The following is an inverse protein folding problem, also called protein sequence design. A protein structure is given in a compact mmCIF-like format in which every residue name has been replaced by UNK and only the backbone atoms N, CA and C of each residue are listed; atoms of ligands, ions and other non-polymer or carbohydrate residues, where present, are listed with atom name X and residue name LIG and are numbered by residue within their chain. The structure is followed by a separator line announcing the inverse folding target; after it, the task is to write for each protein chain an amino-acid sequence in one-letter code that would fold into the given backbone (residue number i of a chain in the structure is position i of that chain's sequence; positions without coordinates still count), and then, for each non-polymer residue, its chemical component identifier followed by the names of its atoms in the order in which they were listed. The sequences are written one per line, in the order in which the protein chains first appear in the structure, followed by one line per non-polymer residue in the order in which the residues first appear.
data_IF_137306343165
#
_entry.id   IF_137306343165
#
_cell.length_a   1.000
_cell.length_b   1.000
_cell.length_c   1.000
_cell.angle_alpha   90.00
_cell.angle_beta   90.00
_cell.angle_gamma   90.00
#
_symmetry.space_group_name_H-M   'P 1'
#
loop_
_entity.id
_entity.type
_entity.pdbx_description
1 polymer ?
#
# COMPACT_ATOMS: atom_id res chain seq x y z
N UNK A 1 -71.44 -24.78 24.24
CA UNK A 1 -70.01 -24.94 25.03
C UNK A 1 -69.42 -23.92 24.65
N UNK A 2 -69.53 -22.89 24.87
CA UNK A 2 -68.41 -20.91 24.55
C UNK A 2 -67.45 -21.04 24.98
N UNK A 3 -66.69 -21.47 24.13
CA UNK A 3 -64.91 -20.70 24.54
C UNK A 3 -65.15 -19.47 24.34
N UNK A 4 -65.26 -19.09 25.11
CA UNK A 4 -64.51 -17.07 25.09
C UNK A 4 -63.39 -17.03 24.87
N UNK A 5 -62.42 -16.76 24.26
CA UNK A 5 -61.54 -16.45 23.79
C UNK A 5 -61.12 -14.30 24.54
N UNK A 6 -60.80 -14.63 25.89
CA UNK A 6 -60.38 -12.80 26.18
C UNK A 6 -58.71 -12.71 25.26
N UNK A 7 -58.70 -11.86 24.46
CA UNK A 7 -57.81 -11.22 23.93
C UNK A 7 -57.23 -10.43 25.06
N UNK A 8 -56.20 -10.68 25.50
CA UNK A 8 -55.16 -9.42 26.38
C UNK A 8 -54.93 -8.58 25.47
N UNK A 9 -54.81 -7.40 25.31
CA UNK A 9 -54.55 -5.81 24.93
C UNK A 9 -53.47 -5.80 26.05
N UNK A 10 -52.22 -5.91 25.59
CA UNK A 10 -51.04 -5.37 26.13
C UNK A 10 -51.01 -4.56 25.36
N UNK A 11 -51.23 -3.07 25.97
CA UNK A 11 -50.86 -1.85 25.51
C UNK A 11 -49.55 -1.53 26.28
N UNK A 12 -48.57 -1.95 25.10
CA UNK A 12 -47.38 -0.93 25.67
C UNK A 12 -47.29 0.41 25.05
N UNK A 13 -47.68 0.96 26.40
CA UNK A 13 -47.67 2.46 26.83
C UNK A 13 -46.21 2.87 26.25
N UNK A 14 -46.29 3.41 24.87
CA UNK A 14 -44.52 4.49 24.16
C UNK A 14 -45.00 5.88 25.31
N UNK A 15 -44.91 5.28 26.32
CA UNK A 15 -44.83 6.59 27.23
C UNK A 15 -43.06 7.43 26.58
N UNK A 16 -43.72 8.47 25.82
CA UNK A 16 -42.70 9.94 25.85
C UNK A 16 -42.19 10.15 27.62
N UNK A 17 -41.47 9.48 28.26
CA UNK A 17 -41.16 9.39 29.19
C UNK A 17 -40.18 11.30 29.30
N UNK A 18 -40.85 11.75 30.58
CA UNK A 18 -40.64 13.00 30.36
C UNK A 18 -39.56 12.97 31.38
N UNK A 19 -38.22 13.40 31.73
CA UNK A 19 -37.27 13.40 32.39
C UNK A 19 -38.14 14.79 33.55
N UNK A 20 -37.76 14.07 34.93
CA UNK A 20 -38.16 14.59 36.10
C UNK A 20 -37.40 16.21 36.13
N UNK A 21 -37.45 16.69 37.37
CA UNK A 21 -36.68 18.05 37.20
C UNK A 21 -35.50 18.14 37.96
N UNK A 22 -35.20 17.13 38.39
CA UNK A 22 -33.81 16.80 38.86
C UNK A 22 -33.11 16.50 37.93
N UNK A 23 -33.43 15.68 36.52
CA UNK A 23 -32.76 15.35 35.54
C UNK A 23 -32.39 16.50 35.08
N UNK A 24 -33.44 16.73 34.71
CA UNK A 24 -33.13 18.37 33.78
C UNK A 24 -32.09 19.07 34.30
N UNK A 25 -32.16 19.50 35.95
CA UNK A 25 -31.40 19.98 36.84
C UNK A 25 -30.12 19.42 36.47
N UNK A 26 -29.28 18.15 36.48
CA UNK A 26 -28.40 18.02 36.25
C UNK A 26 -27.75 17.85 35.26
N UNK A 27 -28.46 18.15 33.86
CA UNK A 27 -28.44 18.55 32.33
C UNK A 27 -27.43 20.00 32.09
N UNK A 28 -28.26 20.62 32.92
CA UNK A 28 -27.65 21.81 33.03
C UNK A 28 -26.56 22.49 33.83
N UNK A 29 -26.48 21.42 34.75
CA UNK A 29 -25.23 21.35 35.81
C UNK A 29 -24.44 21.21 34.78
N UNK A 30 -24.46 20.15 34.02
CA UNK A 30 -23.35 19.57 33.18
C UNK A 30 -22.98 20.15 32.00
N UNK A 31 -23.64 20.89 31.51
CA UNK A 31 -23.46 22.42 30.42
C UNK A 31 -22.30 23.47 31.14
N UNK A 32 -22.97 23.97 32.41
CA UNK A 32 -22.37 24.94 33.14
C UNK A 32 -21.17 24.58 33.43
N UNK A 33 -20.61 23.50 33.85
CA UNK A 33 -19.88 23.08 34.11
C UNK A 33 -18.31 22.94 33.03
N UNK A 34 -18.74 22.11 32.14
CA UNK A 34 -18.22 21.80 30.79
C UNK A 34 -17.34 24.10 30.32
N UNK A 35 -19.20 24.94 30.33
CA UNK A 35 -18.69 26.38 30.20
C UNK A 35 -17.33 26.82 31.17
N UNK A 36 -17.46 26.05 32.06
CA UNK A 36 -16.93 26.92 33.75
C UNK A 36 -15.59 26.39 33.38
N UNK A 37 -14.63 25.02 32.26
CA UNK A 37 -13.87 24.00 32.47
C UNK A 37 -13.99 23.03 33.65
N UNK A 38 -14.10 22.68 34.46
CA UNK A 38 -14.96 22.33 35.46
C UNK A 38 -15.37 20.68 35.14
N UNK A 39 -14.20 19.65 34.32
CA UNK A 39 -14.41 18.74 33.38
C UNK A 39 -14.76 17.55 33.97
N UNK A 40 -14.21 17.19 35.47
CA UNK A 40 -13.98 16.59 36.41
C UNK A 40 -15.23 15.81 36.75
N UNK A 41 -15.73 17.36 37.58
CA UNK A 41 -17.42 16.98 38.24
C UNK A 41 -18.82 16.86 37.03
N UNK A 42 -18.22 17.52 35.65
CA UNK A 42 -19.12 17.15 34.35
C UNK A 42 -19.10 16.18 34.15
N UNK A 43 -18.02 15.30 34.21
CA UNK A 43 -18.02 13.80 34.08
C UNK A 43 -18.30 12.82 35.11
N UNK A 44 -18.74 13.32 36.47
CA UNK A 44 -19.04 12.80 37.31
C UNK A 44 -20.63 12.75 37.17
N UNK A 45 -21.14 13.46 36.98
CA UNK A 45 -23.02 14.15 37.18
C UNK A 45 -23.46 13.42 35.48
N UNK A 46 -22.38 13.07 34.15
CA UNK A 46 -22.75 12.74 32.66
C UNK A 46 -23.09 11.31 33.01
N UNK A 47 -21.92 10.86 33.84
CA UNK A 47 -21.46 9.18 34.27
C UNK A 47 -22.90 8.83 34.66
N UNK A 48 -23.18 9.55 35.83
CA UNK A 48 -24.53 8.88 36.64
C UNK A 48 -25.79 9.25 35.81
N UNK A 49 -26.10 10.27 35.12
CA UNK A 49 -27.43 10.41 34.33
C UNK A 49 -27.07 9.10 32.57
N UNK A 50 -26.25 8.72 32.76
CA UNK A 50 -26.09 7.22 31.68
C UNK A 50 -26.26 5.97 32.36
N UNK A 51 -25.93 6.20 33.66
CA UNK A 51 -26.41 4.56 34.42
C UNK A 51 -27.89 5.10 34.88
N UNK A 52 -28.76 5.60 34.61
CA UNK A 52 -29.95 5.81 34.73
C UNK A 52 -31.02 5.94 33.99
N UNK A 53 -31.30 4.79 33.93
CA UNK A 53 -32.52 4.05 32.85
C UNK A 53 -33.26 5.10 31.53
N UNK A 54 -33.74 6.13 32.70
CA UNK A 54 -34.51 7.20 31.93
C UNK A 54 -33.22 8.45 31.00
N UNK A 55 -32.74 8.80 31.94
CA UNK A 55 -31.54 9.41 31.10
C UNK A 55 -30.92 9.46 30.71
N UNK A 56 -30.34 7.60 30.31
CA UNK A 56 -30.19 6.85 29.30
C UNK A 56 -30.30 6.65 27.62
N UNK A 57 -32.37 6.67 28.02
CA UNK A 57 -32.75 7.07 26.43
C UNK A 57 -32.89 8.58 26.18
N UNK A 58 -32.23 9.90 26.69
CA UNK A 58 -32.34 10.82 26.49
C UNK A 58 -31.43 11.23 25.50
N UNK A 59 -31.24 11.70 24.11
CA UNK A 59 -30.58 11.78 23.15
C UNK A 59 -29.11 13.10 23.79
N UNK A 60 -29.74 13.96 24.37
CA UNK A 60 -29.07 15.02 25.48
C UNK A 60 -28.21 14.48 26.16
N UNK A 61 -28.49 13.51 26.85
CA UNK A 61 -27.28 13.08 27.94
C UNK A 61 -26.06 12.25 27.14
N UNK A 62 -26.50 12.14 25.90
CA UNK A 62 -24.86 11.07 25.06
C UNK A 62 -24.40 12.72 24.12
N UNK A 63 -25.24 13.59 24.02
CA UNK A 63 -24.51 14.94 23.12
C UNK A 63 -23.96 15.27 24.22
N UNK A 64 -24.20 15.51 25.32
CA UNK A 64 -23.87 16.08 26.84
C UNK A 64 -22.20 15.34 26.91
N UNK A 65 -22.47 14.49 27.14
CA UNK A 65 -20.95 13.62 27.50
C UNK A 65 -20.17 13.88 25.86
N UNK A 66 -20.33 13.50 25.01
CA UNK A 66 -19.45 14.16 23.52
C UNK A 66 -19.16 15.13 23.44
N UNK A 67 -19.98 15.97 24.07
CA UNK A 67 -19.14 17.36 23.81
C UNK A 67 -18.49 17.88 24.86
N UNK A 68 -18.69 17.03 26.02
CA UNK A 68 -17.58 17.09 27.30
C UNK A 68 -16.06 16.68 27.37
N UNK A 69 -16.11 15.11 26.89
CA UNK A 69 -14.92 14.72 25.98
C UNK A 69 -14.28 15.68 25.03
N UNK A 70 -14.80 15.98 23.68
CA UNK A 70 -14.37 17.04 22.98
C UNK A 70 -13.16 18.55 23.24
N UNK A 71 -14.53 18.95 24.24
CA UNK A 71 -14.34 20.28 24.17
C UNK A 71 -12.90 19.81 25.58
N UNK A 72 -13.09 19.06 26.45
CA UNK A 72 -11.89 18.68 27.53
C UNK A 72 -10.77 18.33 26.30
N UNK A 73 -10.48 18.19 25.59
CA UNK A 73 -9.57 17.07 24.99
C UNK A 73 -9.09 18.44 24.21
N UNK A 74 -10.37 19.71 23.82
CA UNK A 74 -9.54 20.53 22.81
C UNK A 74 -8.68 21.41 23.56
N UNK A 75 -9.38 21.48 24.94
CA UNK A 75 -8.53 23.11 25.94
C UNK A 75 -7.12 22.43 26.60
N UNK A 76 -7.43 21.04 26.90
CA UNK A 76 -6.02 20.13 27.01
C UNK A 76 -5.13 20.47 26.39
N UNK A 77 -5.32 19.86 24.96
CA UNK A 77 -4.23 20.23 23.75
C UNK A 77 -3.49 21.67 23.93
N UNK A 78 -4.43 22.27 23.81
CA UNK A 78 -4.52 23.81 23.80
C UNK A 78 -3.10 24.02 24.86
N UNK A 79 -3.25 24.30 26.29
CA UNK A 79 -2.80 24.14 27.71
C UNK A 79 -2.31 23.35 28.27
N UNK A 80 -1.99 22.08 27.02
CA UNK A 80 -0.83 21.05 27.69
C UNK A 80 -1.65 20.30 28.79
N UNK A 81 -2.75 20.54 29.12
CA UNK A 81 -3.05 20.47 30.63
C UNK A 81 -3.59 18.67 30.23
N UNK A 82 -2.80 17.39 30.92
CA UNK A 82 -2.94 16.15 30.58
C UNK A 82 -4.29 15.98 30.90
N UNK A 83 -4.47 16.09 32.30
CA UNK A 83 -5.64 15.44 32.93
C UNK A 83 -6.67 16.19 32.22
N UNK A 84 -6.86 17.00 31.41
CA UNK A 84 -8.21 17.68 30.67
C UNK A 84 -8.08 16.61 29.43
N UNK A 85 -6.94 16.45 28.58
CA UNK A 85 -7.16 15.41 27.44
C UNK A 85 -6.90 14.10 27.66
N UNK A 86 -6.74 13.60 28.65
CA UNK A 86 -6.80 12.26 29.13
C UNK A 86 -7.82 12.03 30.25
N UNK A 87 -9.08 13.06 30.28
CA UNK A 87 -9.97 12.92 30.97
C UNK A 87 -10.96 11.91 31.01
N UNK A 88 -10.79 10.59 29.49
CA UNK A 88 -11.48 9.61 29.74
C UNK A 88 -10.37 8.50 28.66
N UNK A 89 -10.33 7.17 28.62
CA UNK A 89 -9.38 6.77 27.73
C UNK A 89 -10.09 6.52 26.63
N UNK A 90 -8.90 6.94 25.25
CA UNK A 90 -9.57 7.27 24.17
C UNK A 90 -10.45 8.03 23.55
N UNK A 91 -10.28 9.18 24.32
CA UNK A 91 -11.20 10.35 24.22
C UNK A 91 -11.88 11.23 23.35
N UNK A 92 -11.62 11.22 22.30
CA UNK A 92 -12.15 11.37 21.24
C UNK A 92 -12.80 10.15 20.21
N UNK A 93 -12.79 8.78 21.04
CA UNK A 93 -13.23 7.91 20.64
C UNK A 93 -14.54 8.07 21.57
N UNK A 94 -14.75 8.54 22.52
CA UNK A 94 -15.52 8.46 23.82
C UNK A 94 -16.53 9.69 23.07
N UNK A 95 -16.14 10.74 22.57
CA UNK A 95 -16.95 11.70 22.11
C UNK A 95 -17.70 11.50 20.97
N UNK A 96 -16.91 10.36 19.77
CA UNK A 96 -17.60 10.44 18.60
C UNK A 96 -18.93 9.03 18.70
N UNK A 97 -18.58 8.44 19.75
CA UNK A 97 -19.43 7.25 20.00
C UNK A 97 -20.85 7.60 20.56
N UNK A 98 -20.33 8.72 21.71
CA UNK A 98 -21.43 9.48 22.33
C UNK A 98 -22.87 10.48 21.43
N UNK A 99 -21.87 10.90 20.52
CA UNK A 99 -22.72 11.75 19.41
C UNK A 99 -22.98 10.87 18.39
N UNK A 100 -22.79 9.68 18.11
CA UNK A 100 -23.37 8.69 17.33
C UNK A 100 -24.82 7.72 18.30
N UNK A 101 -24.32 7.77 19.47
CA UNK A 101 -25.95 7.48 20.31
C UNK A 101 -26.88 8.40 20.56
N UNK A 102 -26.14 10.30 20.31
CA UNK A 102 -27.55 10.63 20.77
C UNK A 102 -28.17 10.94 19.42
N UNK A 103 -27.54 10.74 18.28
CA UNK A 103 -28.31 10.58 16.75
C UNK A 103 -29.20 9.42 17.21
N UNK A 104 -29.15 8.37 17.83
CA UNK A 104 -29.62 7.19 17.46
C UNK A 104 -30.75 7.35 17.88
N UNK A 105 -30.91 8.47 18.98
CA UNK A 105 -31.94 8.60 19.95
C UNK A 105 -32.83 10.01 19.23
N UNK A 106 -32.00 10.55 18.78
CA UNK A 106 -32.74 11.51 18.35
C UNK A 106 -33.39 11.60 17.12
N UNK A 107 -34.39 10.68 17.02
CA UNK A 107 -35.28 10.59 15.35
C UNK A 107 -35.92 11.29 15.10
N UNK A 108 -35.44 12.69 15.68
CA UNK A 108 -35.72 14.02 14.77
C UNK A 108 -34.78 15.08 13.79
N UNK A 109 -33.84 14.10 13.76
CA UNK A 109 -32.68 14.95 14.03
C UNK A 109 -32.24 16.51 14.31
N UNK A 110 -32.48 16.95 15.34
CA UNK A 110 -33.04 17.69 16.12
C UNK A 110 -31.56 18.43 16.88
N UNK A 111 -29.98 17.63 16.46
CA UNK A 111 -29.30 17.47 16.70
C UNK A 111 -28.21 17.97 15.95
N UNK A 112 -28.54 17.33 14.43
CA UNK A 112 -27.81 17.17 13.68
C UNK A 112 -26.79 18.55 13.42
N UNK A 113 -27.24 19.72 13.32
CA UNK A 113 -26.76 21.01 13.09
C UNK A 113 -25.76 21.24 13.80
N UNK A 114 -26.46 21.18 15.59
CA UNK A 114 -25.36 21.51 16.62
C UNK A 114 -24.21 20.45 16.66
N UNK A 115 -24.18 19.31 15.97
CA UNK A 115 -23.19 18.46 15.96
C UNK A 115 -22.52 18.11 14.51
N UNK A 116 -22.75 18.92 13.73
CA UNK A 116 -22.16 19.26 12.04
C UNK A 116 -20.52 19.95 12.48
N UNK A 117 -20.68 21.00 13.04
CA UNK A 117 -19.37 21.58 13.59
C UNK A 117 -18.42 20.58 14.30
N UNK A 118 -19.25 20.15 14.98
CA UNK A 118 -18.31 19.22 16.37
C UNK A 118 -17.84 17.72 15.33
N UNK A 119 -18.76 17.31 14.30
CA UNK A 119 -17.96 16.28 13.64
C UNK A 119 -16.81 16.80 12.71
N UNK A 120 -16.99 17.88 11.96
CA UNK A 120 -15.61 18.75 11.19
C UNK A 120 -14.49 18.77 12.45
N UNK A 121 -14.64 19.23 13.62
CA UNK A 121 -13.06 19.19 14.26
C UNK A 121 -12.85 18.14 14.92
N UNK A 122 -13.74 17.17 15.20
CA UNK A 122 -13.35 15.59 15.17
C UNK A 122 -12.66 15.00 14.31
N UNK A 123 -13.18 14.82 12.75
CA UNK A 123 -12.42 14.46 11.98
C UNK A 123 -10.84 15.29 11.67
N UNK A 124 -11.27 16.33 12.03
CA UNK A 124 -9.79 16.80 11.91
C UNK A 124 -8.71 16.77 12.86
N UNK A 125 -9.47 16.01 13.90
CA UNK A 125 -8.13 15.73 15.59
C UNK A 125 -7.98 14.01 15.26
N UNK A 126 -8.87 13.35 14.79
CA UNK A 126 -8.57 12.03 14.39
C UNK A 126 -7.42 11.60 12.80
N UNK A 127 -7.51 12.71 12.21
CA UNK A 127 -6.36 12.96 10.88
C UNK A 127 -5.08 13.12 11.74
N UNK A 128 -4.98 14.32 12.46
CA UNK A 128 -3.42 15.19 12.54
C UNK A 128 -3.53 13.75 13.87
N UNK A 129 -4.01 12.59 14.70
CA UNK A 129 -4.11 11.44 15.43
C UNK A 129 -3.02 10.76 14.54
N UNK A 130 -3.59 10.30 13.46
CA UNK A 130 -3.54 9.26 12.37
C UNK A 130 -2.01 9.90 11.97
N UNK A 131 -2.07 10.77 11.74
CA UNK A 131 -0.62 11.16 10.95
C UNK A 131 0.81 11.15 12.21
N UNK A 132 0.23 11.59 13.23
CA UNK A 132 1.10 11.08 14.46
C UNK A 132 1.81 9.97 14.65
N UNK A 133 -0.02 9.23 14.27
CA UNK A 133 0.77 7.57 14.58
C UNK A 133 1.65 6.88 13.32
N UNK A 134 1.28 7.60 12.40
CA UNK A 134 2.05 7.08 11.22
C UNK A 134 3.37 7.40 11.01
N UNK A 135 3.60 8.46 11.17
CA UNK A 135 5.09 9.07 11.26
C UNK A 135 5.68 8.24 12.58
N UNK A 136 5.52 7.79 13.54
CA UNK A 136 5.53 7.08 15.01
C UNK A 136 5.50 5.54 14.58
N UNK A 137 5.25 5.13 13.29
CA UNK A 137 5.11 3.77 12.57
C UNK A 137 4.13 2.89 13.20
N UNK A 138 3.43 3.73 14.20
CA UNK A 138 2.50 2.90 14.69
C UNK A 138 0.93 2.44 14.04
N UNK A 139 1.02 2.00 12.91
CA UNK A 139 0.17 1.72 11.98
C UNK A 139 -1.25 1.75 11.93
N UNK A 140 -1.25 0.23 13.25
CA UNK A 140 -2.65 0.51 13.47
C UNK A 140 -3.23 1.13 14.11
N UNK A 141 -2.91 1.88 14.89
CA UNK A 141 -3.39 3.08 15.67
C UNK A 141 -3.75 4.05 14.50
N UNK A 142 -2.55 4.31 13.18
CA UNK A 142 -2.84 5.55 12.36
C UNK A 142 -4.01 4.84 11.53
N UNK A 143 -4.10 3.79 11.53
CA UNK A 143 -5.39 2.86 10.79
C UNK A 143 -6.43 3.28 11.69
N UNK A 144 -6.83 2.82 12.53
CA UNK A 144 -7.84 3.34 13.39
C UNK A 144 -8.25 4.93 13.21
N UNK A 145 -7.15 5.56 13.77
CA UNK A 145 -7.48 7.22 13.58
C UNK A 145 -8.20 7.86 12.16
N UNK A 146 -7.24 7.14 11.11
CA UNK A 146 -7.66 7.85 9.63
C UNK A 146 -9.13 6.88 9.25
N UNK A 147 -9.23 5.64 9.70
CA UNK A 147 -10.54 5.37 9.23
C UNK A 147 -11.50 6.02 9.88
N UNK A 148 -11.30 6.49 11.04
CA UNK A 148 -12.55 7.08 12.15
C UNK A 148 -12.93 8.37 11.34
N UNK A 149 -11.69 9.15 11.12
CA UNK A 149 -11.74 10.64 10.08
C UNK A 149 -12.20 10.68 9.00
N UNK A 150 -12.55 9.16 8.06
CA UNK A 150 -12.94 9.10 6.74
C UNK A 150 -14.38 9.04 7.15
N UNK A 151 -15.10 8.31 8.33
CA UNK A 151 -16.27 7.50 8.31
C UNK A 151 -17.09 9.06 9.76
N UNK A 152 -16.49 9.94 9.82
CA UNK A 152 -17.31 10.74 10.39
C UNK A 152 -17.35 12.16 9.63
N UNK A 153 -15.91 11.81 7.75
CA UNK A 153 -16.56 12.74 7.04
C UNK A 153 -17.33 12.36 6.30
N UNK A 154 -17.73 11.21 5.78
CA UNK A 154 -18.46 10.24 5.15
C UNK A 154 -20.25 10.61 5.86
N UNK A 155 -20.40 10.85 7.38
CA UNK A 155 -21.79 11.27 7.88
C UNK A 155 -22.29 12.08 7.01
N UNK A 156 -24.10 11.34 6.75
CA UNK A 156 -24.71 11.93 6.08
C UNK A 156 -25.22 13.44 7.41
N UNK A 157 -24.46 13.50 7.86
CA UNK A 157 -24.44 14.85 8.62
C UNK A 157 -23.79 16.30 8.36
N UNK A 158 -22.64 16.04 7.67
CA UNK A 158 -21.77 16.61 7.16
C UNK A 158 -22.06 16.90 5.15
N UNK A 159 -22.55 17.92 4.49
CA UNK A 159 -22.55 17.83 3.13
C UNK A 159 -21.41 17.86 2.78
N UNK A 160 -20.20 17.17 3.04
CA UNK A 160 -19.25 17.94 2.58
C UNK A 160 -18.69 16.25 1.32
N UNK A 161 -17.87 16.72 0.34
CA UNK A 161 -17.33 15.73 -0.75
C UNK A 161 -15.92 14.97 0.45
N UNK A 162 -15.52 14.28 0.61
CA UNK A 162 -14.62 13.17 0.77
C UNK A 162 -13.58 13.59 -0.23
N UNK A 163 -12.02 14.01 0.72
CA UNK A 163 -10.93 14.27 0.45
C UNK A 163 -10.16 13.08 -0.33
N UNK A 164 -9.76 13.01 -1.28
CA UNK A 164 -9.02 11.76 -1.93
C UNK A 164 -7.88 11.69 -0.77
N UNK A 165 -7.27 12.45 -0.42
CA UNK A 165 -5.94 11.92 0.09
C UNK A 165 -5.96 11.52 1.68
N UNK A 166 -7.30 11.65 2.43
CA UNK A 166 -7.93 11.40 2.99
C UNK A 166 -7.92 9.72 3.12
N UNK A 167 -8.35 9.21 2.15
CA UNK A 167 -9.04 7.92 1.28
C UNK A 167 -7.86 7.77 1.65
N UNK A 168 -6.62 7.59 0.70
CA UNK A 168 -5.35 7.44 0.45
C UNK A 168 -4.38 7.32 1.77
N UNK A 169 -4.67 7.96 2.61
CA UNK A 169 -3.90 8.28 3.67
C UNK A 169 -4.41 6.39 4.89
N UNK A 170 -5.26 6.41 4.84
CA UNK A 170 -6.72 5.48 5.15
C UNK A 170 -6.36 4.36 4.58
N UNK A 171 -6.29 4.13 3.51
CA UNK A 171 -5.73 2.66 2.12
C UNK A 171 -4.25 2.52 3.02
N UNK A 172 -3.58 3.77 3.02
CA UNK A 172 -1.94 3.33 3.38
C UNK A 172 -2.19 2.90 4.62
N UNK A 173 -2.17 3.32 5.68
CA UNK A 173 -2.28 2.89 6.76
C UNK A 173 -2.68 1.50 6.90
N UNK A 174 -3.83 1.33 6.42
CA UNK A 174 -4.38 -0.12 6.44
C UNK A 174 -3.15 -1.16 5.80
N UNK A 175 -2.43 -0.85 4.79
CA UNK A 175 -1.55 -1.81 3.95
C UNK A 175 -0.18 -2.11 4.85
N UNK A 176 0.26 -0.90 5.61
CA UNK A 176 1.24 -0.85 6.48
C UNK A 176 0.74 -1.52 7.97
N UNK A 177 -0.66 -1.51 8.34
CA UNK A 177 -0.82 -2.42 9.48
C UNK A 177 -0.89 -3.99 9.33
N UNK A 178 -0.96 -4.20 7.86
CA UNK A 178 -1.25 -5.69 7.34
C UNK A 178 -3.05 -5.71 7.44
N UNK A 179 -3.36 -5.17 7.69
CA UNK A 179 -4.49 -5.00 7.06
C UNK A 179 -5.45 -4.89 5.90
N UNK A 180 -5.13 -6.51 5.11
CA UNK A 180 -5.02 -5.85 3.52
C UNK A 180 -6.57 -6.16 2.91
N UNK A 181 -7.80 -6.55 3.96
CA UNK A 181 -8.76 -6.61 3.66
C UNK A 181 -9.44 -4.78 3.42
N UNK A 182 -8.87 -4.55 4.50
CA UNK A 182 -9.59 -2.85 4.33
C UNK A 182 -8.16 -2.11 3.39
N UNK A 183 -6.82 -2.27 3.13
CA UNK A 183 -6.32 -1.54 1.90
C UNK A 183 -6.89 -1.59 0.88
N UNK A 184 -7.47 -2.90 0.02
CA UNK A 184 -7.67 -3.20 -0.74
C UNK A 184 -8.79 -2.27 -1.08
N UNK A 185 -9.52 -2.40 -0.26
CA UNK A 185 -11.71 -1.75 -0.42
C UNK A 185 -10.84 -0.18 -0.44
N UNK A 186 -10.30 0.69 0.53
CA UNK A 186 -9.83 1.81 0.13
C UNK A 186 -9.09 2.15 -1.12
N UNK A 187 -8.47 1.40 -1.87
CA UNK A 187 -7.41 1.53 -3.28
C UNK A 187 -8.35 1.80 -4.07
N UNK A 188 -9.52 0.38 -3.96
CA UNK A 188 -10.50 0.05 -5.04
C UNK A 188 -10.91 1.37 -5.12
N UNK A 189 -11.21 1.97 -4.12
CA UNK A 189 -11.95 3.36 -4.08
C UNK A 189 -11.16 4.22 -4.88
N UNK A 190 -10.03 4.82 -4.86
CA UNK A 190 -9.15 5.39 -4.97
C UNK A 190 -8.88 5.17 -6.70
N UNK A 191 -8.82 3.69 -7.13
CA UNK A 191 -8.71 3.42 -8.36
C UNK A 191 -9.57 3.54 -8.95
N UNK A 192 -10.75 3.49 -9.20
CA UNK A 192 -12.30 3.94 -9.74
C UNK A 192 -12.17 5.29 -9.72
N UNK A 193 -11.68 6.47 -9.45
CA UNK A 193 -11.52 8.11 -9.46
C UNK A 193 -10.78 7.58 -9.76
N UNK A 194 -9.49 7.03 -10.88
CA UNK A 194 -8.37 7.50 -11.29
C UNK A 194 -7.39 8.44 -10.50
N UNK A 195 -7.17 7.84 -8.98
CA UNK A 195 -5.89 8.98 -8.42
C UNK A 195 -4.95 8.90 -8.65
N UNK A 196 -3.73 8.08 -9.12
CA UNK A 196 -2.09 7.66 -9.63
C UNK A 196 -1.99 6.38 -9.80
N UNK A 197 -1.24 6.64 -11.16
CA UNK A 197 -0.20 4.89 -11.38
C UNK A 197 0.03 4.18 -10.23
N UNK A 198 0.32 4.67 -9.01
CA UNK A 198 1.01 4.52 -7.65
C UNK A 198 0.08 3.62 -6.79
N UNK A 199 -1.80 4.41 -7.41
CA UNK A 199 -2.53 3.18 -6.25
C UNK A 199 -2.99 2.02 -7.13
N UNK A 200 -2.53 1.93 -8.46
CA UNK A 200 -2.75 0.68 -9.00
C UNK A 200 -1.99 -0.11 -8.43
N UNK A 201 -0.29 0.05 -8.22
CA UNK A 201 0.77 -0.66 -7.96
C UNK A 201 0.47 -1.09 -6.53
N UNK A 202 -0.33 -0.33 -5.67
CA UNK A 202 -0.49 -0.36 -4.14
C UNK A 202 -1.66 -1.55 -3.72
N UNK A 203 -2.44 -1.25 -4.79
CA UNK A 203 -3.55 -2.24 -4.74
C UNK A 203 -3.01 -3.62 -5.55
N UNK A 204 -2.66 -3.54 -6.60
CA UNK A 204 -1.79 -5.06 -6.89
C UNK A 204 -1.03 -5.77 -5.87
N UNK A 205 -0.14 -4.53 -5.46
CA UNK A 205 0.84 -5.45 -3.88
C UNK A 205 -0.24 -6.00 -3.06
N UNK A 206 -1.17 -5.24 -2.29
CA UNK A 206 -2.53 -5.66 -1.94
C UNK A 206 -3.31 -6.65 -1.78
N UNK A 207 -3.51 -7.24 -2.84
CA UNK A 207 -4.04 -8.61 -3.49
C UNK A 207 -2.88 -10.06 -3.20
N UNK A 208 -1.65 -9.48 -4.06
CA UNK A 208 -0.86 -10.29 -3.70
C UNK A 208 -0.30 -10.90 -2.26
N UNK A 209 -0.26 -9.80 -1.31
CA UNK A 209 -0.27 -10.25 0.14
C UNK A 209 -1.29 -11.07 0.59
N UNK A 210 -2.70 -11.01 -0.13
CA UNK A 210 -3.94 -11.73 0.28
C UNK A 210 -4.16 -13.18 -0.61
N UNK A 211 -3.03 -13.54 -1.33
CA UNK A 211 -3.10 -14.59 -2.06
C UNK A 211 -3.71 -14.22 -3.06
N UNK A 212 -4.55 -13.32 -3.78
CA UNK A 212 -5.44 -13.39 -5.10
C UNK A 212 -4.45 -12.86 -6.14
N UNK A 213 -4.25 -13.67 -6.54
CA UNK A 213 -3.22 -13.38 -7.82
C UNK A 213 -4.17 -12.96 -8.92
N UNK A 214 -5.36 -13.47 -9.38
CA UNK A 214 -5.98 -13.15 -10.40
C UNK A 214 -6.72 -11.40 -10.40
N UNK A 215 -7.02 -10.95 -8.88
CA UNK A 215 -7.15 -9.81 -8.62
C UNK A 215 -6.39 -8.72 -8.18
N UNK A 216 -4.72 -9.30 -8.69
CA UNK A 216 -3.66 -8.45 -8.86
C UNK A 216 -3.10 -8.32 -9.93
N UNK A 217 -3.47 -9.57 -10.63
CA UNK A 217 -3.35 -9.28 -11.84
C UNK A 217 -3.89 -8.11 -13.06
N UNK A 218 -5.54 -7.89 -12.60
CA UNK A 218 -6.65 -7.19 -12.53
C UNK A 218 -6.52 -5.86 -12.58
N UNK A 219 -5.94 -5.45 -11.64
CA UNK A 219 -5.55 -4.39 -10.95
C UNK A 219 -4.52 -3.61 -11.69
N UNK A 220 -3.44 -4.71 -11.96
CA UNK A 220 -2.08 -3.44 -12.80
C UNK A 220 -2.70 -3.49 -14.36
N UNK A 221 -3.33 -4.44 -15.12
CA UNK A 221 -4.46 -4.47 -16.48
C UNK A 221 -5.15 -2.80 -16.56
N UNK A 222 -5.84 -2.57 -15.31
CA UNK A 222 -6.80 -1.58 -15.60
C UNK A 222 -6.12 -0.29 -14.86
N UNK A 223 -4.63 -0.74 -14.67
CA UNK A 223 -3.95 0.73 -13.94
C UNK A 223 -3.27 0.94 -15.66
N UNK A 224 -2.70 -0.29 -16.56
CA UNK A 224 -1.93 -0.32 -17.79
C UNK A 224 -2.84 0.85 -18.77
N UNK A 225 -4.40 0.43 -18.58
CA UNK A 225 -5.53 0.78 -19.06
C UNK A 225 -5.66 2.34 -18.98
N UNK A 226 -5.49 2.65 -18.11
CA UNK A 226 -5.88 3.61 -17.62
C UNK A 226 -4.95 5.10 -17.25
N UNK A 227 -4.26 4.62 -17.26
CA UNK A 227 -2.60 5.84 -16.95
C UNK A 227 -2.05 5.64 -18.77
N UNK A 228 -1.53 6.71 -18.90
CA UNK A 228 -0.35 6.73 -20.11
C UNK A 228 0.95 6.48 -19.28
N UNK A 229 1.40 6.78 -17.70
CA UNK A 229 2.51 6.76 -17.29
C UNK A 229 2.44 4.90 -16.67
N UNK A 230 2.13 4.28 -17.52
CA UNK A 230 2.25 2.89 -16.55
C UNK A 230 3.06 1.63 -17.01
N UNK A 231 4.59 2.03 -17.22
CA UNK A 231 5.76 1.62 -17.05
C UNK A 231 6.20 0.42 -16.40
N UNK A 232 6.32 1.31 -14.73
CA UNK A 232 6.06 0.15 -13.95
C UNK A 232 5.19 -0.90 -13.92
N UNK A 233 3.77 -0.84 -14.11
CA UNK A 233 2.97 -2.02 -14.06
C UNK A 233 2.61 -2.91 -15.48
N UNK A 234 3.42 -1.84 -16.18
CA UNK A 234 3.84 -3.20 -17.40
C UNK A 234 4.59 -3.97 -16.84
N UNK A 235 5.74 -3.67 -16.17
CA UNK A 235 6.92 -4.30 -15.81
C UNK A 235 6.60 -5.40 -15.03
N UNK A 236 5.95 -4.98 -14.04
CA UNK A 236 5.48 -6.22 -12.94
C UNK A 236 4.24 -6.96 -13.75
N UNK A 237 3.30 -6.36 -14.08
CA UNK A 237 2.35 -7.78 -14.90
C UNK A 237 3.13 -8.62 -15.75
N UNK A 238 4.33 -8.37 -16.39
CA UNK A 238 5.47 -9.25 -16.69
C UNK A 238 5.75 -10.21 -16.05
N UNK A 239 6.78 -9.73 -14.74
CA UNK A 239 7.10 -10.40 -14.10
C UNK A 239 5.94 -11.40 -13.35
N UNK A 240 4.65 -10.62 -12.58
CA UNK A 240 3.62 -12.06 -12.34
C UNK A 240 3.19 -13.06 -13.83
N UNK A 241 3.23 -12.64 -14.68
CA UNK A 241 2.78 -13.56 -15.75
C UNK A 241 4.00 -14.72 -15.89
N UNK A 242 5.00 -13.90 -15.81
CA UNK A 242 6.12 -15.08 -15.87
C UNK A 242 6.92 -15.84 -14.56
N UNK A 243 5.94 -15.56 -13.27
CA UNK A 243 5.90 -16.04 -12.27
C UNK A 243 4.72 -17.49 -11.95
N UNK A 244 3.75 -17.14 -12.75
CA UNK A 244 3.03 -18.24 -12.79
C UNK A 244 3.04 -19.03 -13.99
N UNK A 245 4.22 -18.81 -14.49
CA UNK A 245 4.42 -19.75 -15.79
C UNK A 245 4.00 -19.24 -17.13
N UNK A 246 3.08 -18.31 -17.17
CA UNK A 246 2.33 -17.92 -18.29
C UNK A 246 3.49 -17.21 -19.19
N UNK A 247 4.67 -17.42 -19.32
CA UNK A 247 5.66 -16.79 -20.16
C UNK A 247 5.67 -16.16 -21.59
N UNK A 248 4.69 -16.65 -22.52
CA UNK A 248 4.37 -16.24 -23.87
C UNK A 248 3.39 -15.29 -23.66
N UNK A 249 2.49 -15.02 -22.61
CA UNK A 249 2.33 -13.83 -22.21
C UNK A 249 2.70 -12.52 -21.82
N UNK A 250 3.87 -13.10 -20.70
CA UNK A 250 5.09 -11.76 -20.72
C UNK A 250 5.42 -11.49 -21.91
N UNK A 251 5.90 -12.31 -22.70
CA UNK A 251 6.52 -11.72 -23.61
C UNK A 251 5.77 -10.89 -24.77
N UNK A 252 4.47 -11.13 -24.76
CA UNK A 252 3.45 -10.65 -25.73
C UNK A 252 3.03 -8.77 -25.14
N UNK A 253 3.42 -9.14 -23.79
CA UNK A 253 3.18 -7.59 -23.46
C UNK A 253 4.07 -6.54 -23.34
N UNK A 254 5.45 -7.33 -23.17
CA UNK A 254 6.90 -6.71 -23.13
C UNK A 254 7.12 -6.19 -25.20
N UNK A 255 7.15 -6.90 -25.25
CA UNK A 255 6.79 -7.06 -26.91
C UNK A 255 5.91 -5.65 -27.64
N UNK A 256 4.91 -5.73 -27.06
CA UNK A 256 3.64 -4.61 -27.34
C UNK A 256 4.15 -3.30 -26.68
N UNK A 257 4.39 -3.26 -25.05
CA UNK A 257 4.93 -2.12 -24.84
C UNK A 257 5.85 -1.51 -25.87
N UNK A 258 6.79 -2.27 -25.61
CA UNK A 258 8.37 -2.11 -26.74
C UNK A 258 7.73 -1.59 -28.21
N UNK A 259 6.64 -1.70 -28.92
CA UNK A 259 6.36 -1.12 -30.01
C UNK A 259 5.45 -0.24 -29.72
N UNK A 260 4.63 0.34 -28.69
CA UNK A 260 4.28 1.48 -28.46
C UNK A 260 5.25 2.55 -27.97
N UNK A 261 6.12 2.25 -27.36
CA UNK A 261 7.27 2.73 -27.06
C UNK A 261 8.90 2.45 -27.11
N UNK A 262 8.79 2.76 -28.61
CA UNK A 262 9.84 2.11 -28.98
C UNK A 262 11.22 2.86 -28.50
N UNK A 263 11.14 3.83 -27.60
CA UNK A 263 12.32 4.84 -27.13
C UNK A 263 13.21 3.95 -25.77
N UNK A 264 11.92 3.25 -25.24
CA UNK A 264 12.11 2.58 -23.89
C UNK A 264 12.75 1.55 -24.09
N UNK A 265 14.07 1.38 -23.73
CA UNK A 265 15.27 0.35 -23.21
C UNK A 265 14.77 -0.63 -22.56
N UNK A 266 13.95 -0.16 -21.55
CA UNK A 266 13.93 -1.33 -20.47
C UNK A 266 12.75 -2.66 -20.99
N UNK A 267 12.19 -2.58 -21.64
CA UNK A 267 10.90 -3.51 -22.14
C UNK A 267 11.70 -4.56 -22.90
N UNK A 268 12.85 -4.48 -24.17
CA UNK A 268 13.53 -5.17 -24.42
C UNK A 268 14.78 -5.67 -23.78
N UNK A 269 14.81 -4.80 -22.82
CA UNK A 269 16.27 -5.55 -21.77
C UNK A 269 15.10 -6.40 -20.85
N UNK A 270 14.16 -6.19 -19.82
CA UNK A 270 13.04 -6.98 -19.42
C UNK A 270 12.91 -8.39 -20.12
N UNK A 271 12.54 -8.21 -21.31
CA UNK A 271 12.23 -9.18 -22.34
C UNK A 271 13.27 -10.44 -22.22
N UNK A 272 15.07 -10.05 -22.65
CA UNK A 272 16.15 -10.25 -22.44
C UNK A 272 16.20 -11.15 -21.17
N UNK A 273 15.94 -10.50 -20.13
CA UNK A 273 16.18 -11.37 -18.74
C UNK A 273 15.03 -12.14 -18.97
N UNK A 274 13.86 -12.49 -19.15
CA UNK A 274 12.75 -13.44 -19.45
C UNK A 274 13.44 -14.92 -19.94
N UNK A 275 13.99 -14.54 -21.36
CA UNK A 275 14.54 -15.71 -22.26
C UNK A 275 16.11 -16.14 -21.62
N UNK A 276 16.77 -15.34 -20.71
CA UNK A 276 18.19 -15.61 -20.10
C UNK A 276 17.52 -16.73 -19.31
N UNK A 277 16.31 -16.47 -18.12
CA UNK A 277 16.07 -17.15 -16.86
C UNK A 277 15.65 -18.76 -17.80
N UNK A 278 14.98 -18.39 -19.11
CA UNK A 278 14.80 -19.58 -20.05
C UNK A 278 15.99 -20.72 -20.61
N UNK A 279 16.80 -20.11 -20.49
CA UNK A 279 18.11 -20.81 -20.66
C UNK A 279 18.20 -20.33 -22.40
N UNK A 280 17.24 -19.47 -22.71
CA UNK A 280 17.20 -19.16 -24.64
C UNK A 280 18.10 -17.98 -24.86
N UNK A 281 19.48 -18.11 -24.35
CA UNK A 281 20.62 -17.31 -24.04
C UNK A 281 20.77 -16.48 -25.43
N UNK A 282 20.51 -17.22 -27.30
CA UNK A 282 20.51 -16.45 -28.16
C UNK A 282 19.78 -15.45 -28.00
N UNK A 283 18.69 -15.44 -27.99
CA UNK A 283 17.55 -14.99 -27.61
C UNK A 283 17.55 -13.36 -26.53
N UNK A 284 17.75 -13.96 -25.83
CA UNK A 284 18.18 -12.97 -24.55
C UNK A 284 19.17 -11.87 -25.28
N UNK A 285 20.70 -12.19 -25.90
CA UNK A 285 21.47 -11.44 -26.62
C UNK A 285 21.10 -10.85 -27.71
N UNK A 286 20.06 -10.99 -28.08
CA UNK A 286 18.80 -9.81 -29.67
C UNK A 286 18.78 -8.86 -28.85
N UNK A 287 18.09 -9.65 -27.44
CA UNK A 287 17.12 -7.76 -26.97
C UNK A 287 17.99 -7.35 -26.60
N UNK A 288 19.16 -7.90 -25.49
CA UNK A 288 19.73 -6.82 -24.54
C UNK A 288 20.63 -6.06 -26.07
N UNK A 289 20.88 -6.45 -26.59
CA UNK A 289 22.46 -5.69 -27.89
C UNK A 289 20.77 -4.37 -28.27
N UNK A 290 19.47 -4.72 -28.69
CA UNK A 290 18.46 -3.52 -29.02
C UNK A 290 18.17 -2.36 -27.47
N UNK A 291 18.38 -3.40 -26.56
CA UNK A 291 18.54 -2.36 -25.29
C UNK A 291 19.98 -1.64 -25.11
N UNK A 292 21.01 -2.15 -25.36
CA UNK A 292 22.22 -1.40 -25.80
C UNK A 292 22.13 -0.14 -26.56
N UNK A 293 21.42 -0.31 -27.62
CA UNK A 293 21.37 0.54 -28.62
C UNK A 293 20.60 2.03 -28.31
N UNK A 294 19.66 1.69 -27.70
CA UNK A 294 18.52 2.69 -26.64
C UNK A 294 18.77 3.26 -25.80
N UNK A 295 20.05 2.33 -24.87
CA UNK A 295 20.46 3.36 -23.84
C UNK A 295 22.11 2.50 -23.76
N UNK A 296 22.80 3.54 -24.17
CA UNK A 296 24.15 2.99 -24.35
C UNK A 296 25.04 3.55 -23.32
N UNK A 297 24.23 4.19 -22.11
CA UNK A 297 25.13 4.11 -20.73
C UNK A 297 24.68 3.34 -19.97
N UNK A 298 23.84 2.42 -19.68
CA UNK A 298 23.15 1.36 -19.19
C UNK A 298 24.24 0.15 -19.01
N UNK A 299 25.10 0.65 -17.89
CA UNK A 299 26.11 -0.71 -17.57
C UNK A 299 25.92 -2.38 -17.62
N UNK A 300 24.42 -2.35 -16.99
CA UNK A 300 23.98 -3.77 -16.57
C UNK A 300 23.32 -4.49 -17.95
N UNK A 301 22.84 -3.92 -19.34
CA UNK A 301 22.96 -4.40 -20.41
C UNK A 301 23.98 -5.10 -20.71
N UNK A 302 25.63 -4.39 -20.88
CA UNK A 302 26.78 -5.08 -21.22
C UNK A 302 26.97 -6.07 -20.67
N UNK A 303 26.71 -6.00 -19.67
CA UNK A 303 26.96 -7.48 -18.57
C UNK A 303 26.01 -8.55 -18.62
N UNK A 304 25.21 -8.58 -19.02
CA UNK A 304 23.82 -9.29 -19.66
C UNK A 304 23.61 -9.37 -20.51
N UNK A 305 24.42 -9.24 -21.71
CA UNK A 305 24.87 -9.80 -22.92
C UNK A 305 26.52 -10.41 -22.63
N UNK A 306 27.19 -10.35 -21.63
CA UNK A 306 28.03 -11.01 -21.51
C UNK A 306 27.76 -12.40 -20.57
N UNK A 307 27.25 -11.89 -19.72
CA UNK A 307 26.93 -13.17 -18.64
C UNK A 307 26.04 -14.12 -19.75
N UNK A 308 24.85 -13.85 -20.89
CA UNK A 308 24.25 -14.51 -21.75
C UNK A 308 25.20 -15.30 -22.60
N UNK A 309 26.03 -14.64 -23.06
CA UNK A 309 27.27 -15.38 -23.87
C UNK A 309 27.96 -16.36 -23.15
N UNK A 310 28.19 -15.70 -21.75
CA UNK A 310 29.60 -16.52 -20.43
C UNK A 310 28.44 -17.88 -20.66
N UNK A 311 27.13 -18.11 -20.15
CA UNK A 311 26.06 -19.25 -20.14
C UNK A 311 26.14 -20.06 -21.53
N UNK A 312 25.78 -19.37 -22.65
CA UNK A 312 25.95 -20.05 -23.87
C UNK A 312 27.26 -21.26 -23.80
N UNK A 313 28.62 -20.75 -23.89
CA UNK A 313 30.17 -21.32 -23.61
C UNK A 313 29.59 -22.19 -22.63
N UNK A 314 29.18 -22.03 -21.49
CA UNK A 314 29.13 -23.20 -20.71
C UNK A 314 28.34 -24.10 -20.89
N UNK A 315 27.13 -24.08 -21.39
CA UNK A 315 26.15 -24.86 -22.11
C UNK A 315 26.34 -26.03 -23.11
N UNK A 316 27.51 -25.05 -23.75
CA UNK A 316 27.97 -25.59 -24.72
C UNK A 316 29.01 -27.07 -24.34
N UNK A 317 29.94 -26.26 -23.70
CA UNK A 317 30.65 -27.27 -23.04
C UNK A 317 30.21 -28.54 -22.53
N UNK A 318 29.20 -28.23 -21.70
CA UNK A 318 28.71 -29.28 -20.75
C UNK A 318 27.53 -30.34 -21.89
N UNK A 319 27.33 -29.95 -22.59
CA UNK A 319 26.79 -31.19 -23.82
C UNK A 319 27.69 -31.33 -24.59
N UNK A 320 29.18 -31.10 -24.94
CA UNK A 320 30.42 -31.57 -25.69
C UNK A 320 30.74 -32.56 -24.56
N UNK A 321 30.66 -32.92 -23.87
CA UNK A 321 31.34 -34.00 -22.60
C UNK A 321 30.21 -35.81 -22.88
N UNK A 322 29.02 -34.98 -23.78
CA UNK A 322 28.07 -36.27 -23.81
C UNK A 322 29.04 -36.85 -25.47
N UNK A 323 29.35 -36.30 -26.37
CA UNK A 323 30.01 -36.26 -27.68
C UNK A 323 31.15 -37.68 -27.79
N UNK A 324 31.16 -38.47 -28.42
CA UNK A 324 31.73 -39.84 -29.07
C UNK A 324 32.87 -39.38 -29.65
N UNK A 325 32.47 -38.49 -30.73
CA UNK A 325 32.94 -37.95 -32.37
C UNK A 325 33.98 -36.98 -31.46
N UNK A 326 35.07 -37.70 -31.49
CA UNK A 326 36.66 -36.67 -31.71
C UNK A 326 36.33 -35.19 -32.64
N UNK A 327 36.07 -35.11 -33.83
CA UNK A 327 35.60 -33.86 -34.83
C UNK A 327 34.77 -33.15 -34.14
N UNK A 328 33.44 -33.60 -34.07
CA UNK A 328 32.21 -32.48 -33.07
C UNK A 328 32.65 -32.41 -31.71
N UNK A 329 33.53 -32.66 -31.42
CA UNK A 329 34.21 -32.18 -29.41
C UNK A 329 34.97 -30.86 -29.81
N UNK A 330 35.75 -30.97 -31.09
CA UNK A 330 36.74 -30.10 -31.66
C UNK A 330 35.95 -29.10 -32.15
N UNK A 331 34.68 -29.28 -32.87
CA UNK A 331 33.96 -28.26 -33.50
C UNK A 331 32.97 -27.48 -32.15
N UNK A 332 32.25 -28.03 -31.00
CA UNK A 332 31.87 -27.57 -30.09
C UNK A 332 32.67 -26.66 -29.14
N UNK A 333 34.11 -27.18 -29.04
CA UNK A 333 34.41 -26.72 -28.25
C UNK A 333 35.47 -25.27 -28.75
N UNK A 334 35.16 -25.21 -29.66
CA UNK A 334 35.88 -24.04 -30.76
C UNK A 334 34.62 -22.63 -31.10
N UNK A 335 32.91 -23.35 -30.88
CA UNK A 335 31.87 -22.47 -30.73
C UNK A 335 31.76 -22.02 -29.01
N UNK A 336 32.14 -23.06 -27.74
CA UNK A 336 32.17 -22.35 -26.45
C UNK A 336 33.12 -21.36 -26.52
N UNK A 337 34.17 -21.93 -26.57
CA UNK A 337 35.36 -20.54 -26.98
C UNK A 337 35.13 -19.41 -27.47
N UNK A 338 34.61 -19.31 -28.57
CA UNK A 338 33.91 -18.02 -29.55
C UNK A 338 32.30 -17.23 -28.41
N UNK A 339 32.13 -18.24 -27.67
CA UNK A 339 31.33 -17.87 -26.92
C UNK A 339 32.40 -16.86 -25.63
N UNK A 340 32.65 -17.58 -24.81
CA UNK A 340 33.57 -16.97 -23.88
C UNK A 340 34.43 -15.66 -24.37
N UNK A 341 34.96 -15.85 -25.85
CA UNK A 341 35.36 -14.88 -26.36
C UNK A 341 34.67 -13.20 -26.53
N UNK A 342 33.19 -13.48 -26.67
CA UNK A 342 32.38 -12.88 -27.16
C UNK A 342 31.51 -12.45 -25.77
N UNK A 343 31.67 -12.81 -24.45
CA UNK A 343 31.32 -12.72 -23.20
C UNK A 343 32.76 -11.53 -22.73
N UNK A 344 34.07 -11.44 -23.32
CA UNK A 344 34.86 -11.14 -22.92
C UNK A 344 34.78 -9.42 -23.50
N UNK A 345 34.74 -9.67 -24.65
CA UNK A 345 34.15 -8.35 -25.47
C UNK A 345 33.45 -7.29 -24.91
N UNK A 346 31.80 -8.01 -24.34
CA UNK A 346 30.73 -7.39 -23.21
C UNK A 346 31.32 -6.65 -22.69
N UNK A 347 32.49 -7.91 -21.54
CA UNK A 347 32.50 -7.31 -20.37
C UNK A 347 33.45 -6.44 -20.66
N UNK A 348 34.29 -6.25 -21.53
CA UNK A 348 35.29 -4.98 -21.56
C UNK A 348 34.53 -3.77 -22.34
N UNK A 349 33.53 -3.42 -22.83
CA UNK A 349 32.73 -2.38 -22.95
C UNK A 349 32.16 -1.89 -21.88
N UNK A 350 31.75 -2.85 -20.88
CA UNK A 350 31.51 -2.51 -19.43
C UNK A 350 32.48 -1.04 -18.81
N UNK A 351 33.52 -2.88 -18.94
CA UNK A 351 34.98 -1.90 -17.97
C UNK A 351 35.26 -0.40 -18.27
N UNK A 352 35.58 -0.47 -20.06
CA UNK A 352 35.62 0.86 -20.59
C UNK A 352 34.91 1.98 -20.06
N UNK A 353 32.92 1.35 -19.91
CA UNK A 353 32.28 2.67 -18.88
C UNK A 353 32.14 2.86 -17.48
N UNK A 354 32.91 1.71 -17.01
CA UNK A 354 33.02 1.73 -15.65
C UNK A 354 34.13 1.11 -14.76
N UNK A 355 35.13 1.80 -15.02
CA UNK A 355 36.72 1.06 -14.97
C UNK A 355 37.00 0.55 -13.28
N UNK A 356 35.95 1.44 -12.38
CA UNK A 356 36.54 0.93 -11.14
C UNK A 356 35.21 0.23 -10.48
N UNK A 357 34.27 -0.45 -11.38
CA UNK A 357 33.39 -1.44 -10.98
C UNK A 357 34.06 -2.49 -10.79
N UNK A 358 33.95 -3.25 -9.72
CA UNK A 358 34.56 -4.42 -8.95
C UNK A 358 33.92 -5.70 -9.61
N UNK A 359 32.61 -5.72 -9.30
CA UNK A 359 31.75 -6.48 -10.41
C UNK A 359 32.06 -7.13 -11.10
N UNK A 360 32.46 -6.20 -12.55
CA UNK A 360 33.13 -6.39 -13.80
C UNK A 360 34.44 -7.10 -14.05
N UNK A 361 35.04 -6.37 -13.16
CA UNK A 361 36.51 -6.24 -12.96
C UNK A 361 36.69 -8.11 -12.24
N UNK A 362 36.12 -8.58 -11.47
CA UNK A 362 36.18 -9.91 -11.05
C UNK A 362 35.56 -10.71 -12.42
N UNK A 363 34.74 -10.04 -12.95
CA UNK A 363 33.98 -11.22 -13.96
C UNK A 363 35.09 -11.86 -15.11
N UNK A 364 35.75 -10.52 -15.05
CA UNK A 364 36.88 -10.20 -16.82
C UNK A 364 38.00 -11.12 -16.14
N UNK A 365 38.06 -11.28 -14.77
CA UNK A 365 39.47 -11.61 -14.13
C UNK A 365 39.37 -13.03 -14.13
N UNK A 366 37.67 -13.73 -14.20
CA UNK A 366 37.70 -14.92 -13.97
C UNK A 366 37.20 -15.44 -15.25
N UNK A 367 36.44 -14.92 -16.77
CA UNK A 367 36.51 -14.94 -17.82
C UNK A 367 38.14 -15.02 -18.00
N UNK A 368 38.81 -14.39 -18.27
CA UNK A 368 40.71 -14.58 -19.00
C UNK A 368 41.03 -15.40 -18.47
N UNK A 369 40.90 -15.58 -17.31
CA UNK A 369 41.47 -17.59 -16.43
C UNK A 369 40.97 -18.14 -17.26
N UNK A 370 39.32 -18.60 -17.53
CA UNK A 370 39.00 -19.44 -18.19
C UNK A 370 39.49 -19.67 -19.48
N UNK A 371 40.04 -18.29 -20.39
CA UNK A 371 40.40 -18.33 -21.81
C UNK A 371 41.94 -18.20 -21.31
N UNK A 372 42.58 -18.56 -20.71
CA UNK A 372 44.03 -18.94 -20.52
C UNK A 372 44.93 -17.62 -20.74
N UNK A 373 43.72 -15.85 -20.68
CA UNK A 373 44.88 -15.50 -21.18
C UNK A 373 45.54 -14.34 -20.02
N UNK A 374 46.77 -14.91 -20.36
CA UNK A 374 48.10 -14.67 -18.49
C UNK A 374 47.65 -13.25 -18.49
N UNK A 375 48.04 -12.23 -19.64
CA UNK A 375 48.37 -10.98 -19.43
C UNK A 375 46.95 -10.24 -18.95
N UNK A 376 46.13 -10.62 -19.05
CA UNK A 376 44.89 -9.86 -18.99
C UNK A 376 44.68 -9.95 -17.38
N UNK A 377 44.34 -11.56 -17.01
CA UNK A 377 44.41 -11.62 -15.56
C UNK A 377 45.10 -11.27 -15.01
N UNK A 378 46.92 -10.72 -14.83
CA UNK A 378 47.21 -9.85 -14.29
C UNK A 378 46.90 -8.66 -14.01
N UNK A 379 46.67 -8.17 -15.37
CA UNK A 379 45.71 -6.73 -15.44
C UNK A 379 45.06 -6.78 -14.35
N UNK A 380 43.68 -7.46 -14.29
CA UNK A 380 42.45 -7.72 -13.44
C UNK A 380 42.61 -8.25 -12.32
N UNK A 381 43.90 -8.56 -11.93
CA UNK A 381 44.09 -8.96 -10.82
C UNK A 381 44.53 -7.68 -9.91
N UNK A 382 45.33 -6.82 -10.59
CA UNK A 382 45.89 -5.38 -9.88
C UNK A 382 44.45 -4.70 -9.71
N UNK A 383 43.85 -4.44 -9.89
CA UNK A 383 42.57 -3.91 -9.75
C UNK A 383 41.61 -4.48 -8.64
N UNK A 384 41.46 -5.48 -8.75
CA UNK A 384 41.19 -6.33 -7.77
C UNK A 384 41.49 -6.65 -6.14
N UNK A 385 43.00 -5.66 -5.91
CA UNK A 385 43.10 -5.77 -4.73
C UNK A 385 44.27 -4.70 -5.04
N UNK A 386 43.87 -3.47 -4.96
CA UNK A 386 44.99 -1.81 -5.28
C UNK A 386 45.67 -2.13 -3.91
#
# INVERSE_FOLDING_TARGET
MNRIFFFIFIFIFLGCSTLTPLQRGKFIAVFHLIETSEFEDAKEIVEEMIEDDLSAEWARTWYARGLLAQTAWTEGKRRNDRKKFELYPDQLYVAIESYEKARELDTKGRFDRQMAPRYVLLANEFQKMGEEHFKGKKYDKAFRAFEQALLITESPILAVKTEKDLIYNTALAAYESKNMEKAVKYFSRLNEKSYSTNVSHLLFAAHLEKGDTLAAERALKEGIEKYDDNKELILLLADLLYEQGETERAHEILEKASHENPEEYIYPFTQGLIYQKEKKYSRAVELYKKAAELAPDELMTYVNIATSYYNMGVEIEENTRLIISSRMVQEERARSEAAFESAAKWLNKAYEKEPEDQAVIIRLYELYKALGINDKVRTMQGHINP
#
